data_IF_635547574531
#
_entry.id   IF_635547574531
#
_cell.length_a   1.000
_cell.length_b   1.000
_cell.length_c   1.000
_cell.angle_alpha   90.00
_cell.angle_beta   90.00
_cell.angle_gamma   90.00
#
_symmetry.space_group_name_H-M   'P 1'
#
loop_
_entity.id
_entity.type
_entity.pdbx_description
1 polymer ?
#
# COMPACT_ATOMS: atom_id res chain seq x y z
N UNK A 1 7.14 45.69 -9.88
CA UNK A 1 6.77 44.69 -10.22
C UNK A 1 7.15 43.44 -10.80
N UNK A 2 7.32 42.00 -10.28
CA UNK A 2 8.13 41.06 -10.81
C UNK A 2 8.17 41.21 -12.12
N UNK A 3 9.40 40.07 -12.57
CA UNK A 3 9.49 39.84 -14.35
C UNK A 3 7.96 39.68 -15.09
N UNK A 4 7.40 38.25 -14.18
CA UNK A 4 6.56 37.77 -14.57
C UNK A 4 5.15 39.08 -15.19
N UNK A 5 4.91 39.37 -14.12
CA UNK A 5 4.43 40.82 -14.25
C UNK A 5 4.42 42.05 -15.30
N UNK A 6 5.56 42.47 -15.95
CA UNK A 6 5.94 42.73 -16.79
C UNK A 6 5.90 42.26 -18.23
N UNK A 7 5.76 40.86 -17.83
CA UNK A 7 6.20 40.20 -19.49
C UNK A 7 4.05 39.52 -19.56
N UNK A 8 3.32 39.52 -17.95
CA UNK A 8 1.85 39.46 -18.52
C UNK A 8 1.36 40.77 -19.10
N UNK A 9 2.21 41.82 -19.18
CA UNK A 9 1.80 43.45 -19.47
C UNK A 9 1.54 43.31 -20.89
N UNK A 10 2.45 42.29 -21.86
CA UNK A 10 2.57 43.09 -23.06
C UNK A 10 1.42 42.16 -23.84
N UNK A 11 0.70 40.98 -22.94
CA UNK A 11 -0.61 40.44 -23.50
C UNK A 11 -1.60 41.36 -22.92
N UNK A 12 -1.80 41.96 -22.66
CA UNK A 12 -2.85 43.03 -21.81
C UNK A 12 -3.99 43.68 -22.81
N UNK A 13 -3.09 43.93 -23.95
CA UNK A 13 -3.72 44.97 -25.06
C UNK A 13 -3.57 44.45 -25.99
N UNK A 14 -3.51 42.87 -26.19
CA UNK A 14 -4.11 41.96 -27.48
C UNK A 14 -5.78 41.51 -27.53
N UNK A 15 -6.38 41.62 -29.12
CA UNK A 15 -7.85 41.73 -29.37
C UNK A 15 -7.74 40.25 -29.39
N UNK A 16 -8.39 39.48 -28.29
CA UNK A 16 -9.07 38.35 -27.77
C UNK A 16 -9.69 37.43 -29.62
N UNK A 17 -10.72 38.74 -29.73
CA UNK A 17 -11.62 38.08 -30.66
C UNK A 17 -10.86 38.11 -32.32
N UNK A 18 -10.09 39.11 -32.72
CA UNK A 18 -9.20 38.99 -33.75
C UNK A 18 -8.34 37.72 -33.86
N UNK A 19 -8.51 37.23 -32.73
CA UNK A 19 -7.16 35.99 -32.83
C UNK A 19 -7.89 35.20 -32.68
N UNK A 20 -8.88 34.70 -31.93
CA UNK A 20 -9.79 34.14 -32.25
C UNK A 20 -10.15 33.68 -33.57
N UNK A 21 -10.80 34.73 -34.78
CA UNK A 21 -11.02 34.76 -36.31
C UNK A 21 -10.24 34.31 -36.85
N UNK A 22 -8.79 34.55 -36.63
CA UNK A 22 -7.57 33.97 -37.78
C UNK A 22 -7.62 32.48 -37.56
N UNK A 23 -7.95 31.56 -36.66
CA UNK A 23 -8.35 30.24 -36.28
C UNK A 23 -9.14 29.31 -37.10
N UNK A 24 -8.54 28.51 -37.62
CA UNK A 24 -9.56 27.40 -38.41
C UNK A 24 -10.56 26.63 -37.42
N UNK A 25 -11.99 26.22 -38.06
CA UNK A 25 -12.79 25.42 -36.98
C UNK A 25 -11.73 24.30 -36.08
N UNK A 26 -10.84 23.67 -37.17
CA UNK A 26 -10.25 22.58 -36.04
C UNK A 26 -9.15 23.05 -34.96
N UNK A 27 -8.85 23.64 -35.57
CA UNK A 27 -7.65 24.91 -34.60
C UNK A 27 -8.82 25.53 -33.21
N UNK A 28 -9.92 25.66 -33.38
CA UNK A 28 -10.22 26.21 -32.10
C UNK A 28 -11.06 25.04 -31.58
N UNK A 29 -11.25 23.97 -32.45
CA UNK A 29 -11.89 22.93 -31.25
C UNK A 29 -10.13 22.20 -30.49
N UNK A 30 -8.93 22.89 -30.88
CA UNK A 30 -7.97 22.23 -30.58
C UNK A 30 -7.54 22.54 -28.98
N UNK A 31 -7.87 23.87 -29.56
CA UNK A 31 -7.69 24.97 -28.31
C UNK A 31 -8.54 24.95 -27.42
N UNK A 32 -9.80 24.75 -27.39
CA UNK A 32 -10.80 24.05 -26.19
C UNK A 32 -10.79 22.87 -25.53
N UNK A 33 -10.07 21.87 -26.59
CA UNK A 33 -9.33 20.31 -26.14
C UNK A 33 -8.57 21.14 -24.45
N UNK A 34 -7.76 22.16 -25.24
CA UNK A 34 -6.45 22.06 -24.42
C UNK A 34 -6.67 22.93 -23.11
N UNK A 35 -8.03 23.83 -23.43
CA UNK A 35 -8.39 24.82 -22.50
C UNK A 35 -9.36 24.12 -21.23
N UNK A 36 -9.31 22.58 -21.42
CA UNK A 36 -10.44 21.78 -20.80
C UNK A 36 -9.20 20.58 -19.71
N UNK A 37 -7.98 20.71 -20.26
CA UNK A 37 -6.96 20.16 -20.11
C UNK A 37 -5.99 20.43 -18.85
N UNK A 38 -6.22 22.37 -18.99
CA UNK A 38 -5.51 23.15 -18.38
C UNK A 38 -5.74 23.06 -16.63
N UNK A 39 -7.23 23.35 -16.53
CA UNK A 39 -7.89 23.09 -15.32
C UNK A 39 -8.86 22.35 -15.26
N UNK A 40 -8.24 20.97 -14.61
CA UNK A 40 -9.42 20.07 -14.54
C UNK A 40 -10.16 20.43 -13.25
N UNK A 41 -9.86 21.14 -12.26
CA UNK A 41 -10.37 21.59 -11.06
C UNK A 41 -11.22 22.94 -11.27
N UNK A 42 -11.18 23.68 -12.66
CA UNK A 42 -12.14 24.51 -12.71
C UNK A 42 -13.05 24.90 -11.98
N UNK A 43 -13.03 26.05 -10.58
CA UNK A 43 -14.09 25.87 -10.18
C UNK A 43 -15.85 26.25 -10.23
N UNK A 44 -15.58 27.09 -11.69
CA UNK A 44 -16.59 27.57 -11.92
C UNK A 44 -17.92 26.63 -13.16
N UNK A 45 -17.10 25.00 -13.01
CA UNK A 45 -17.68 23.84 -13.61
C UNK A 45 -18.05 23.21 -12.24
N UNK A 46 -19.66 22.57 -12.30
CA UNK A 46 -20.16 22.02 -11.70
C UNK A 46 -19.66 20.77 -12.10
N UNK A 47 -18.99 19.97 -11.11
CA UNK A 47 -18.14 17.99 -10.76
C UNK A 47 -18.58 17.19 -11.87
N UNK A 48 -19.45 16.99 -12.06
CA UNK A 48 -20.19 16.24 -13.50
C UNK A 48 -19.61 16.80 -14.84
N UNK A 49 -19.37 18.37 -14.77
CA UNK A 49 -19.39 18.60 -16.06
C UNK A 49 -17.91 18.47 -16.49
N UNK A 50 -16.66 18.39 -15.11
CA UNK A 50 -15.08 18.25 -14.98
C UNK A 50 -15.12 17.03 -15.83
N UNK A 51 -15.71 15.73 -15.94
CA UNK A 51 -15.61 14.92 -16.54
C UNK A 51 -16.08 15.00 -17.71
N UNK A 52 -14.56 14.73 -18.86
CA UNK A 52 -14.56 15.07 -20.19
C UNK A 52 -15.44 13.48 -20.74
N UNK A 53 -16.57 14.02 -22.17
CA UNK A 53 -17.10 13.53 -22.36
C UNK A 53 -16.39 12.11 -23.26
N UNK A 54 -16.47 10.56 -22.47
CA UNK A 54 -15.30 9.95 -23.36
C UNK A 54 -15.65 9.43 -24.77
N UNK A 55 -16.89 10.12 -25.35
CA UNK A 55 -17.44 9.84 -26.82
C UNK A 55 -18.05 10.57 -27.22
N UNK A 56 -17.36 11.02 -28.71
CA UNK A 56 -18.15 12.14 -29.51
C UNK A 56 -19.68 11.62 -30.26
N UNK A 57 -19.11 10.17 -30.27
CA UNK A 57 -20.26 9.66 -30.61
C UNK A 57 -22.07 9.78 -29.92
N UNK A 58 -22.93 10.13 -31.02
CA UNK A 58 -24.49 10.63 -30.44
C UNK A 58 -24.57 8.77 -29.85
N UNK A 59 -25.63 8.84 -28.77
CA UNK A 59 -25.87 7.26 -27.87
C UNK A 59 -26.63 6.65 -29.47
N UNK A 60 -26.50 5.86 -28.93
CA UNK A 60 -27.29 4.62 -30.30
C UNK A 60 -28.36 3.91 -29.33
N UNK A 61 -29.01 4.81 -28.78
CA UNK A 61 -30.56 4.24 -28.44
C UNK A 61 -30.32 2.81 -27.76
N UNK A 62 -31.09 1.85 -27.58
CA UNK A 62 -31.46 0.85 -26.53
C UNK A 62 -29.95 -0.28 -26.69
N UNK A 63 -29.73 -0.51 -25.94
CA UNK A 63 -28.59 -1.60 -26.19
C UNK A 63 -28.68 -2.76 -26.68
N UNK A 64 -27.71 -3.01 -27.85
CA UNK A 64 -28.07 -3.66 -28.71
C UNK A 64 -26.60 -4.95 -28.66
N UNK A 65 -26.87 -5.71 -28.09
CA UNK A 65 -25.97 -7.00 -27.52
C UNK A 65 -25.18 -7.82 -28.44
N UNK A 66 -25.79 -8.32 -29.60
CA UNK A 66 -25.17 -8.68 -30.68
C UNK A 66 -24.14 -7.82 -31.64
N UNK A 67 -24.85 -7.11 -31.78
CA UNK A 67 -23.38 -5.84 -32.13
C UNK A 67 -22.46 -5.43 -31.75
N UNK A 68 -22.71 -5.57 -30.30
CA UNK A 68 -21.11 -5.43 -29.34
C UNK A 68 -20.39 -6.46 -29.08
N UNK A 69 -20.79 -7.82 -29.28
CA UNK A 69 -20.07 -8.97 -29.51
C UNK A 69 -19.61 -9.09 -31.26
N UNK A 70 -20.34 -9.05 -32.43
CA UNK A 70 -19.49 -9.00 -33.58
C UNK A 70 -18.23 -7.82 -33.43
N UNK A 71 -18.44 -6.48 -32.61
CA UNK A 71 -17.57 -5.78 -32.77
C UNK A 71 -16.36 -5.94 -31.98
N UNK A 72 -16.40 -6.74 -30.68
CA UNK A 72 -15.56 -7.46 -29.74
C UNK A 72 -14.66 -8.49 -30.55
N UNK A 73 -15.43 -9.15 -31.48
CA UNK A 73 -15.17 -10.66 -31.95
C UNK A 73 -14.00 -10.20 -32.80
N UNK A 74 -14.29 -9.21 -33.72
CA UNK A 74 -13.96 -8.44 -34.91
C UNK A 74 -12.17 -7.87 -33.80
N UNK A 75 -12.47 -7.09 -33.37
CA UNK A 75 -11.20 -6.68 -32.08
C UNK A 75 -10.53 -7.65 -31.90
N UNK A 76 -10.94 -8.72 -31.43
CA UNK A 76 -9.98 -9.68 -30.71
C UNK A 76 -9.33 -10.62 -31.90
N UNK A 77 -9.94 -10.95 -33.33
CA UNK A 77 -9.53 -11.46 -34.18
C UNK A 77 -8.92 -10.69 -35.16
N UNK A 78 -8.84 -9.74 -35.17
CA UNK A 78 -7.64 -7.98 -36.12
C UNK A 78 -6.57 -7.61 -34.82
N UNK A 79 -6.50 -8.09 -33.33
CA UNK A 79 -5.61 -7.89 -33.13
C UNK A 79 -4.64 -8.36 -32.81
N UNK A 80 -3.50 -8.14 -33.71
CA UNK A 80 -1.82 -8.16 -34.13
C UNK A 80 -0.95 -8.91 -32.44
N UNK A 81 -1.23 -10.32 -32.99
CA UNK A 81 0.29 -10.78 -31.87
C UNK A 81 1.40 -9.86 -31.66
N UNK A 82 1.93 -9.96 -30.30
CA UNK A 82 3.74 -8.56 -29.92
C UNK A 82 4.83 -9.63 -30.97
N UNK A 83 4.89 -9.28 -31.73
CA UNK A 83 6.71 -9.60 -32.50
C UNK A 83 7.77 -9.79 -31.44
N UNK A 84 7.66 -8.63 -30.98
CA UNK A 84 8.57 -8.45 -30.10
C UNK A 84 8.85 -9.27 -28.29
N UNK A 85 8.20 -10.41 -28.40
CA UNK A 85 7.80 -10.66 -27.41
C UNK A 85 9.35 -12.15 -26.88
N UNK A 86 9.93 -11.81 -25.84
CA UNK A 86 11.13 -12.84 -25.24
C UNK A 86 10.17 -14.34 -24.65
N UNK A 87 10.61 -15.25 -25.78
CA UNK A 87 9.66 -16.64 -24.85
C UNK A 87 10.09 -16.57 -23.57
N UNK A 88 8.86 -16.70 -22.97
CA UNK A 88 9.10 -17.38 -21.71
C UNK A 88 10.18 -18.65 -21.63
N UNK A 89 11.53 -18.42 -21.28
CA UNK A 89 12.37 -19.95 -21.50
C UNK A 89 12.23 -20.75 -19.80
N UNK A 90 11.39 -20.42 -18.53
CA UNK A 90 11.65 -21.30 -17.26
C UNK A 90 12.68 -21.24 -16.78
N UNK A 91 13.72 -20.32 -17.14
CA UNK A 91 15.23 -20.40 -16.21
C UNK A 91 14.84 -19.30 -15.21
N UNK A 92 14.74 -19.91 -14.02
CA UNK A 92 15.29 -19.06 -12.56
C UNK A 92 16.61 -18.49 -12.56
N UNK A 93 16.49 -17.14 -12.79
CA UNK A 93 17.56 -15.92 -12.75
C UNK A 93 18.12 -15.95 -11.54
N UNK A 94 16.75 -16.23 -10.44
CA UNK A 94 17.22 -15.59 -8.65
C UNK A 94 18.19 -17.11 -8.22
N UNK A 95 18.98 -17.02 -7.70
CA UNK A 95 19.45 -17.86 -6.68
C UNK A 95 18.10 -18.22 -5.92
N UNK A 96 18.27 -19.51 -5.69
CA UNK A 96 17.38 -19.89 -4.58
C UNK A 96 17.24 -19.59 -3.25
N UNK A 97 15.94 -19.52 -2.59
CA UNK A 97 16.63 -18.35 -0.38
C UNK A 97 17.15 -19.97 -0.20
N UNK A 98 18.09 -19.62 0.45
CA UNK A 98 18.31 -20.45 1.54
C UNK A 98 18.02 -20.01 2.92
N UNK A 99 17.32 -20.58 3.68
CA UNK A 99 17.11 -20.04 4.63
C UNK A 99 18.24 -20.02 5.58
N UNK A 100 18.03 -19.04 6.65
CA UNK A 100 19.26 -18.42 7.46
C UNK A 100 19.15 -19.94 8.82
N UNK A 101 20.25 -20.36 9.35
CA UNK A 101 19.68 -21.15 10.61
C UNK A 101 19.94 -20.01 11.32
N UNK A 102 18.91 -19.82 12.20
CA UNK A 102 18.83 -19.38 13.50
C UNK A 102 19.80 -19.73 14.43
N UNK A 103 21.19 -18.81 14.74
CA UNK A 103 21.93 -19.04 16.02
C UNK A 103 21.10 -18.30 17.13
N UNK A 104 20.31 -19.39 17.66
CA UNK A 104 19.72 -18.84 19.59
C UNK A 104 20.72 -18.52 19.63
N UNK A 105 19.92 -16.75 20.19
CA UNK A 105 20.63 -16.01 20.95
C UNK A 105 20.93 -16.76 22.04
N UNK A 106 22.65 -16.42 22.47
CA UNK A 106 23.50 -17.49 23.44
C UNK A 106 22.77 -16.59 24.40
N UNK A 107 21.66 -17.26 25.20
CA UNK A 107 21.25 -17.17 26.37
C UNK A 107 22.57 -17.25 27.73
N UNK A 108 23.19 -16.11 27.99
CA UNK A 108 23.73 -16.31 28.96
C UNK A 108 23.29 -16.56 30.39
N UNK A 109 23.93 -17.81 30.64
CA UNK A 109 23.07 -18.58 31.83
C UNK A 109 23.56 -17.67 33.07
N UNK A 110 22.23 -16.53 33.29
CA UNK A 110 22.89 -16.42 34.85
C UNK A 110 22.68 -17.20 36.12
N UNK A 111 23.80 -17.32 36.21
CA UNK A 111 23.55 -18.23 37.59
C UNK A 111 23.68 -17.32 39.10
N UNK A 112 22.37 -17.60 39.50
CA UNK A 112 22.00 -17.04 40.53
C UNK A 112 22.90 -18.14 41.83
N UNK A 113 22.57 -16.70 42.88
CA UNK A 113 22.73 -17.98 44.48
C UNK A 113 22.12 -18.80 44.70
N UNK A 114 22.82 -19.93 45.22
CA UNK A 114 22.07 -21.17 45.44
C UNK A 114 20.65 -21.18 46.77
N UNK A 115 20.98 -20.37 47.71
CA UNK A 115 19.73 -19.94 47.82
C UNK A 115 18.86 -19.06 46.90
N UNK A 116 19.00 -18.65 46.23
CA UNK A 116 17.92 -17.76 45.63
C UNK A 116 17.58 -18.73 43.98
N UNK A 117 18.26 -19.78 43.83
CA UNK A 117 17.51 -21.00 42.95
C UNK A 117 16.61 -21.76 43.83
N UNK A 118 17.02 -22.54 44.74
CA UNK A 118 16.21 -22.68 45.79
C UNK A 118 14.49 -21.83 45.78
N UNK A 119 14.96 -20.94 46.25
CA UNK A 119 13.86 -19.65 46.45
C UNK A 119 12.83 -19.65 45.04
N UNK A 120 13.47 -19.73 44.02
CA UNK A 120 12.93 -19.19 42.79
C UNK A 120 12.25 -20.96 42.28
N UNK A 121 12.95 -21.84 42.65
CA UNK A 121 12.47 -23.03 42.18
C UNK A 121 11.17 -23.92 43.44
N UNK A 122 11.12 -23.35 44.75
CA UNK A 122 10.37 -23.73 45.03
C UNK A 122 8.73 -22.35 45.33
N UNK A 123 9.01 -21.64 44.94
CA UNK A 123 8.04 -19.94 44.88
C UNK A 123 6.71 -20.29 44.00
N UNK A 124 5.56 -20.15 44.55
CA UNK A 124 4.17 -20.48 43.84
C UNK A 124 3.93 -19.77 42.75
N UNK A 125 3.54 -20.08 41.56
CA UNK A 125 3.31 -19.46 40.30
C UNK A 125 2.26 -18.38 40.94
N UNK A 126 2.20 -17.97 41.56
CA UNK A 126 1.18 -17.19 42.12
C UNK A 126 2.33 -15.65 42.56
N UNK A 127 3.31 -16.26 43.53
CA UNK A 127 4.50 -15.80 44.17
C UNK A 127 5.39 -15.25 42.75
N UNK A 128 5.44 -16.06 42.08
CA UNK A 128 6.10 -16.12 40.41
C UNK A 128 5.43 -14.37 39.57
N UNK A 129 4.28 -14.59 39.94
CA UNK A 129 3.14 -13.53 39.08
C UNK A 129 3.79 -12.54 39.81
N UNK A 130 3.78 -12.27 41.10
CA UNK A 130 3.55 -10.88 41.83
C UNK A 130 5.19 -10.10 41.52
N UNK A 131 6.52 -11.16 42.19
CA UNK A 131 7.87 -10.63 41.34
C UNK A 131 7.86 -10.28 39.81
N UNK A 132 6.89 -10.99 38.76
CA UNK A 132 6.83 -10.55 37.45
C UNK A 132 6.24 -9.24 37.44
N UNK A 133 5.12 -8.80 38.32
CA UNK A 133 3.99 -7.37 38.32
C UNK A 133 5.20 -6.79 38.73
N UNK A 134 5.94 -6.60 39.92
CA UNK A 134 6.66 -6.05 40.21
C UNK A 134 7.77 -5.19 39.55
N UNK A 135 8.46 -6.27 38.91
CA UNK A 135 9.74 -6.40 37.75
C UNK A 135 9.49 -5.86 36.79
N UNK A 136 7.99 -5.88 36.44
CA UNK A 136 7.32 -4.63 35.27
C UNK A 136 7.37 -5.88 33.77
N UNK A 137 7.92 -7.58 34.13
CA UNK A 137 7.54 -8.15 33.61
C UNK A 137 6.59 -9.07 32.49
N UNK A 138 5.22 -8.73 33.41
CA UNK A 138 4.29 -9.07 33.07
C UNK A 138 3.82 -8.99 31.59
N UNK A 139 4.63 -8.10 30.98
CA UNK A 139 4.09 -7.89 29.80
C UNK A 139 4.43 -9.18 28.42
N UNK A 140 5.36 -9.98 29.41
CA UNK A 140 5.86 -11.04 28.45
C UNK A 140 5.10 -12.68 28.71
N UNK A 141 4.15 -12.63 29.33
CA UNK A 141 3.10 -13.12 29.20
C UNK A 141 1.89 -12.79 28.46
N UNK A 142 1.68 -13.71 27.55
CA UNK A 142 0.20 -13.13 27.25
C UNK A 142 -0.94 -12.96 27.58
N UNK A 143 -1.79 -12.27 26.94
CA UNK A 143 -2.68 -11.82 27.77
C UNK A 143 -4.17 -12.57 28.47
N UNK A 144 -3.85 -13.52 27.57
CA UNK A 144 -4.74 -14.46 28.23
C UNK A 144 -4.13 -15.39 29.16
N UNK A 145 -2.86 -15.60 29.49
CA UNK A 145 -1.95 -16.52 30.30
C UNK A 145 -1.95 -15.48 31.59
N UNK A 146 -2.35 -13.94 31.53
CA UNK A 146 -2.13 -13.38 32.86
C UNK A 146 -3.31 -13.16 33.47
N UNK A 147 -4.58 -12.96 32.19
CA UNK A 147 -6.00 -13.16 32.91
C UNK A 147 -6.16 -14.54 33.86
N UNK A 148 -5.40 -15.55 33.06
CA UNK A 148 -5.70 -16.84 33.56
C UNK A 148 -5.10 -17.40 34.80
N UNK A 149 -3.61 -16.49 34.78
CA UNK A 149 -3.20 -16.89 36.27
C UNK A 149 -3.72 -15.54 37.57
N UNK A 150 -4.18 -14.74 37.49
CA UNK A 150 -4.81 -14.02 38.29
C UNK A 150 -6.25 -14.69 38.60
N UNK A 151 -6.81 -15.94 37.73
CA UNK A 151 -7.97 -16.45 38.13
C UNK A 151 -7.58 -17.34 39.20
N UNK A 152 -6.49 -17.98 38.55
CA UNK A 152 -6.09 -19.41 38.73
C UNK A 152 -4.73 -19.78 39.46
N UNK A 153 -4.47 -19.93 40.42
CA UNK A 153 -3.27 -20.85 41.08
C UNK A 153 -2.29 -21.38 40.15
N UNK A 154 -2.36 -21.83 39.14
CA UNK A 154 -1.69 -22.30 38.42
C UNK A 154 -1.46 -22.38 36.77
N UNK A 155 -0.30 -22.11 36.72
CA UNK A 155 0.32 -21.90 35.07
C UNK A 155 0.37 -22.96 34.34
N UNK A 156 -0.40 -22.75 33.30
CA UNK A 156 -0.43 -24.73 32.63
C UNK A 156 0.30 -24.60 31.78
N UNK A 157 1.04 -23.31 30.96
CA UNK A 157 1.83 -23.50 29.60
C UNK A 157 3.27 -22.65 29.41
N UNK A 158 4.07 -23.10 30.07
CA UNK A 158 5.53 -22.65 29.80
C UNK A 158 6.00 -22.58 28.51
N UNK A 159 5.16 -22.22 27.44
CA UNK A 159 5.87 -22.47 26.00
C UNK A 159 5.80 -21.01 25.53
N UNK A 160 4.72 -20.18 25.99
CA UNK A 160 4.45 -19.23 25.03
C UNK A 160 5.87 -18.30 25.29
N UNK A 161 6.71 -18.39 26.36
CA UNK A 161 8.16 -16.85 26.41
C UNK A 161 8.76 -17.70 24.80
N UNK A 162 9.04 -19.21 24.65
CA UNK A 162 9.47 -19.17 23.18
C UNK A 162 8.90 -18.35 21.75
N UNK A 163 7.30 -18.40 21.75
CA UNK A 163 7.52 -17.90 20.70
C UNK A 163 7.16 -16.35 20.10
N UNK A 164 7.27 -15.03 21.42
CA UNK A 164 7.32 -14.01 21.35
C UNK A 164 8.83 -13.53 20.72
N UNK A 165 10.20 -14.77 21.00
CA UNK A 165 11.37 -13.97 20.35
C UNK A 165 11.05 -14.28 19.10
N UNK A 166 10.24 -15.34 18.64
CA UNK A 166 10.74 -15.63 16.85
C UNK A 166 9.78 -14.66 16.06
N UNK A 167 8.80 -14.10 16.62
CA UNK A 167 7.88 -12.74 15.99
C UNK A 167 8.53 -11.54 15.96
N UNK A 168 9.40 -11.23 16.78
CA UNK A 168 10.21 -10.01 16.52
C UNK A 168 10.66 -10.33 15.43
N UNK A 169 11.88 -11.10 15.10
CA UNK A 169 12.52 -11.19 14.46
C UNK A 169 12.10 -11.40 12.67
N UNK A 170 10.81 -11.38 12.30
CA UNK A 170 10.04 -11.40 11.26
C UNK A 170 9.99 -9.93 10.92
N UNK A 171 9.61 -9.41 11.97
CA UNK A 171 9.09 -7.56 11.45
C UNK A 171 10.47 -6.91 11.00
N UNK A 172 12.06 -7.60 11.52
CA UNK A 172 12.96 -6.48 11.36
C UNK A 172 13.43 -6.76 10.03
N UNK A 173 12.93 -8.27 8.98
CA UNK A 173 13.35 -8.78 7.44
C UNK A 173 12.55 -7.89 6.93
N UNK A 174 11.38 -7.20 7.27
CA UNK A 174 9.85 -6.86 6.24
C UNK A 174 10.94 -5.39 5.57
N UNK A 175 11.76 -4.65 6.68
CA UNK A 175 11.85 -3.24 7.01
C UNK A 175 13.28 -3.13 6.44
N UNK A 176 13.84 -3.96 5.43
CA UNK A 176 15.40 -3.93 5.07
C UNK A 176 15.18 -4.73 3.44
#
# INVERSE_FOLDING_TARGET
MSLLKKEMDKYRDIDEDELLQKLSEEELQRLEDELDELDPDNALLPAGLRQKDQTKKAPTGTFQRENLLAHLEKQATEHPDREDLVPFTGEKRGKAFVPKKRVDPIIENVTLEPELEEALASASDAELCDIAAILGMHTLMSNQQYYEALASSTIVNKQGLNSMLNTHLFLLYIVY
#
